data_IF_795414040211
#
_entry.id   IF_795414040211
#
_cell.length_a   1.000
_cell.length_b   1.000
_cell.length_c   1.000
_cell.angle_alpha   90.00
_cell.angle_beta   90.00
_cell.angle_gamma   90.00
#
_symmetry.space_group_name_H-M   'P 1'
#
loop_
_entity.id
_entity.type
_entity.pdbx_description
1 polymer ?
#
# COMPACT_ATOMS: atom_id res chain seq x y z
N UNK A 1 14.04 -12.45 -18.65
CA UNK A 1 14.20 -11.75 -17.53
C UNK A 1 12.60 -10.47 -17.08
N UNK A 2 12.17 -11.05 -16.37
CA UNK A 2 10.95 -10.23 -16.03
C UNK A 2 10.99 -8.74 -15.49
N UNK A 3 10.55 -7.53 -15.89
CA UNK A 3 10.51 -6.65 -15.89
C UNK A 3 9.88 -6.69 -14.60
N UNK A 4 10.24 -6.16 -13.75
CA UNK A 4 9.88 -5.88 -12.38
C UNK A 4 9.10 -4.49 -12.19
N UNK A 5 7.61 -4.58 -12.88
CA UNK A 5 7.13 -3.12 -12.68
C UNK A 5 6.83 -2.44 -11.56
N UNK A 6 6.85 -1.20 -10.93
CA UNK A 6 6.38 -0.75 -9.71
C UNK A 6 4.84 -1.28 -9.50
N UNK A 7 4.22 -1.31 -8.67
CA UNK A 7 2.92 -0.89 -8.44
C UNK A 7 1.95 0.25 -8.79
N UNK A 8 2.47 1.20 -8.55
CA UNK A 8 2.33 2.54 -9.37
C UNK A 8 2.39 2.31 -11.04
N UNK A 9 3.29 1.85 -11.65
CA UNK A 9 3.85 2.19 -12.99
C UNK A 9 2.59 0.88 -13.29
N UNK A 10 2.30 -0.20 -12.83
CA UNK A 10 1.08 -0.91 -13.20
C UNK A 10 -0.04 -0.26 -13.39
N UNK A 11 -0.31 0.18 -12.38
CA UNK A 11 -1.91 0.88 -11.64
C UNK A 11 -2.21 2.12 -13.12
N UNK A 12 -0.93 2.69 -13.19
CA UNK A 12 -0.90 3.98 -13.85
C UNK A 12 -1.73 3.38 -15.31
N UNK A 13 -0.55 2.14 -15.69
CA UNK A 13 -0.91 1.50 -16.90
C UNK A 13 -2.18 0.98 -17.32
N UNK A 14 -2.78 0.25 -16.20
CA UNK A 14 -3.95 -0.78 -16.36
C UNK A 14 -4.79 0.55 -16.40
N UNK A 15 -5.30 1.95 -15.22
CA UNK A 15 -5.83 3.00 -15.25
C UNK A 15 -6.17 3.83 -16.83
N UNK A 16 -4.90 3.85 -17.08
CA UNK A 16 -4.33 4.86 -18.31
C UNK A 16 -5.37 3.72 -19.25
N UNK A 17 -5.32 2.79 -19.31
CA UNK A 17 -5.92 1.90 -20.40
C UNK A 17 -7.70 1.41 -20.37
N UNK A 18 -7.79 2.05 -19.18
CA UNK A 18 -9.46 1.68 -19.41
C UNK A 18 -10.07 2.59 -19.20
N UNK A 19 -9.41 3.88 -19.13
CA UNK A 19 -10.00 5.25 -19.55
C UNK A 19 -9.72 5.55 -20.97
N UNK A 20 -8.90 5.12 -21.81
CA UNK A 20 -8.64 5.42 -23.13
C UNK A 20 -9.76 4.48 -23.75
N UNK A 21 -10.02 3.42 -23.25
CA UNK A 21 -11.16 2.43 -24.06
C UNK A 21 -12.77 2.79 -23.77
N UNK A 22 -12.71 3.89 -22.76
CA UNK A 22 -14.18 4.51 -21.79
C UNK A 22 -14.10 5.87 -22.77
N UNK A 23 -13.14 6.38 -23.46
CA UNK A 23 -12.89 7.57 -24.27
C UNK A 23 -12.78 8.85 -23.57
N UNK A 24 -12.44 8.74 -22.36
CA UNK A 24 -12.04 9.70 -21.66
C UNK A 24 -10.47 9.80 -21.18
N UNK A 25 -10.22 11.40 -20.92
CA UNK A 25 -8.61 11.65 -21.23
C UNK A 25 -8.33 10.85 -19.59
N UNK A 26 -7.34 10.26 -19.68
CA UNK A 26 -6.59 9.20 -18.70
C UNK A 26 -6.14 10.36 -17.72
N UNK A 27 -5.02 11.37 -17.80
CA UNK A 27 -4.02 12.02 -17.07
C UNK A 27 -4.58 12.93 -16.27
N UNK A 28 -5.95 13.67 -16.39
CA UNK A 28 -5.90 14.17 -14.53
C UNK A 28 -7.01 13.16 -13.56
N UNK A 29 -7.40 12.02 -14.60
CA UNK A 29 -8.07 11.38 -13.67
C UNK A 29 -6.69 9.72 -12.89
N UNK A 30 -6.01 10.01 -13.69
CA UNK A 30 -4.61 8.83 -12.71
C UNK A 30 -4.07 9.79 -12.01
N UNK A 31 -3.76 10.98 -12.09
CA UNK A 31 -2.45 11.74 -11.85
C UNK A 31 -2.98 12.05 -10.59
N UNK A 32 -4.68 12.11 -10.06
CA UNK A 32 -5.41 12.57 -8.98
C UNK A 32 -5.55 11.37 -8.04
N UNK A 33 -5.84 10.03 -8.86
CA UNK A 33 -5.76 8.73 -8.11
C UNK A 33 -4.27 8.53 -7.55
N UNK A 34 -3.24 8.53 -7.99
CA UNK A 34 -2.03 8.21 -7.21
C UNK A 34 -1.73 9.26 -6.07
N UNK A 35 -1.87 10.50 -6.85
CA UNK A 35 -1.95 11.09 -5.55
C UNK A 35 -2.88 11.13 -4.35
N UNK A 36 -4.04 10.43 -4.62
CA UNK A 36 -4.72 10.03 -3.12
C UNK A 36 -4.29 8.87 -3.06
N UNK A 37 -3.83 8.19 -3.28
CA UNK A 37 -3.43 6.74 -2.90
C UNK A 37 -2.22 7.13 -1.75
N UNK A 38 -1.13 7.72 -2.67
CA UNK A 38 0.02 8.11 -1.67
C UNK A 38 -0.39 8.92 -0.54
N UNK A 39 -1.51 9.91 -0.25
CA UNK A 39 -1.82 10.57 0.76
C UNK A 39 -2.17 9.53 1.66
N UNK A 40 -3.01 9.00 0.98
CA UNK A 40 -3.77 7.66 1.90
C UNK A 40 -2.73 6.77 2.64
N UNK A 41 -1.67 6.01 1.36
CA UNK A 41 -0.74 5.47 2.19
C UNK A 41 0.03 6.34 3.30
N UNK A 42 0.98 7.52 3.38
CA UNK A 42 1.43 8.11 4.40
C UNK A 42 0.63 8.12 5.51
N UNK A 43 -0.61 8.75 5.51
CA UNK A 43 -1.30 8.78 6.57
C UNK A 43 -1.43 7.34 7.14
N UNK A 44 -1.97 6.05 6.68
CA UNK A 44 -2.23 4.79 7.15
C UNK A 44 -0.94 4.23 7.65
N UNK A 45 0.52 4.58 6.87
CA UNK A 45 1.46 4.23 7.85
C UNK A 45 1.99 5.09 8.88
N UNK A 46 1.10 6.79 8.71
CA UNK A 46 1.69 7.26 10.64
C UNK A 46 0.85 7.03 11.42
N UNK A 47 -0.84 6.49 10.87
CA UNK A 47 -1.20 5.95 12.04
C UNK A 47 -0.84 4.47 12.56
N UNK A 48 -0.64 4.18 11.89
CA UNK A 48 0.31 2.55 12.24
C UNK A 48 1.19 2.84 12.96
N UNK A 49 2.06 3.54 12.93
CA UNK A 49 3.12 4.35 13.16
C UNK A 49 3.22 5.13 14.46
N UNK A 50 1.94 5.23 14.92
CA UNK A 50 1.42 5.66 16.37
C UNK A 50 0.66 5.02 17.11
N UNK A 51 0.49 3.79 16.76
CA UNK A 51 -0.85 2.97 17.00
C UNK A 51 0.04 1.66 18.03
N UNK A 52 -0.78 2.05 19.52
CA UNK A 52 0.05 1.12 20.59
C UNK A 52 0.46 -0.17 20.39
N UNK A 53 1.19 -0.96 20.42
CA UNK A 53 2.25 -2.32 20.24
C UNK A 53 1.19 -3.37 20.06
N UNK A 54 0.12 -3.53 20.85
CA UNK A 54 -0.68 -4.25 20.91
C UNK A 54 -2.14 -3.98 19.99
N UNK A 55 -2.10 -2.70 19.82
CA UNK A 55 -2.90 -2.64 18.44
C UNK A 55 -2.59 -3.30 17.37
N UNK A 56 -1.39 -2.81 17.21
CA UNK A 56 -0.15 -3.10 15.88
C UNK A 56 -0.14 -4.80 15.69
N UNK A 57 -0.35 -5.48 17.01
CA UNK A 57 -0.28 -6.94 16.83
C UNK A 57 -1.55 -7.50 16.62
N UNK A 58 -2.62 -7.21 17.19
CA UNK A 58 -3.85 -7.51 17.04
C UNK A 58 -4.17 -7.07 15.06
N UNK A 59 -4.03 -6.15 14.79
CA UNK A 59 -3.93 -5.63 13.02
C UNK A 59 -3.03 -7.01 12.29
N UNK A 60 -1.81 -6.67 12.49
CA UNK A 60 -1.29 -7.70 12.17
C UNK A 60 -1.88 -9.76 11.91
N UNK A 61 -2.46 -9.74 13.39
CA UNK A 61 -3.11 -11.15 13.47
C UNK A 61 -4.42 -11.25 12.75
N UNK A 62 -4.89 -9.91 12.45
CA UNK A 62 -6.27 -10.21 11.52
C UNK A 62 -5.75 -10.01 9.86
N UNK A 63 -4.82 -9.33 9.46
CA UNK A 63 -4.45 -9.20 7.93
C UNK A 63 -3.82 -10.19 7.46
N UNK A 64 -2.72 -11.23 8.67
CA UNK A 64 -2.30 -12.15 7.96
C UNK A 64 -3.21 -13.46 7.60
N UNK A 65 -4.22 -13.16 8.02
CA UNK A 65 -5.96 -14.60 7.67
C UNK A 65 -6.18 -14.28 6.74
N UNK A 66 -5.84 -12.80 6.13
CA UNK A 66 -6.24 -12.17 4.60
C UNK A 66 -5.62 -13.13 3.25
N UNK A 67 -6.27 -13.64 2.42
CA UNK A 67 -5.81 -14.25 1.42
C UNK A 67 -5.07 -13.13 0.17
N UNK A 68 -5.13 -12.32 0.18
CA UNK A 68 -4.46 -10.56 -0.18
C UNK A 68 -3.08 -10.92 0.12
N UNK A 69 -2.27 -10.94 -0.53
CA UNK A 69 -0.51 -10.96 -0.58
C UNK A 69 -0.19 -9.87 0.08
N UNK A 70 -1.04 -8.32 -0.01
CA UNK A 70 -0.27 -7.20 0.63
C UNK A 70 -0.64 -7.33 2.09
N UNK A 71 -2.06 -7.35 2.10
CA UNK A 71 -2.05 -7.47 3.67
C UNK A 71 -1.36 -8.23 4.19
N UNK A 72 -1.15 -9.33 3.71
CA UNK A 72 -0.15 -10.64 4.84
C UNK A 72 1.43 -9.63 4.86
N UNK A 73 2.12 -8.93 3.70
CA UNK A 73 2.93 -7.89 3.65
C UNK A 73 3.04 -6.74 4.85
N UNK A 74 1.61 -6.68 5.07
CA UNK A 74 1.23 -5.37 5.83
C UNK A 74 1.29 -6.38 7.55
N UNK A 75 0.97 -7.06 7.38
CA UNK A 75 0.78 -7.82 8.88
C UNK A 75 2.18 -8.25 8.79
N UNK A 76 3.02 -8.45 8.53
CA UNK A 76 4.84 -9.15 8.79
C UNK A 76 4.98 -7.70 9.07
N UNK A 77 5.20 -6.61 8.36
CA UNK A 77 5.55 -4.96 8.80
C UNK A 77 4.85 -4.57 10.24
N UNK A 78 4.08 -5.02 10.49
CA UNK A 78 3.02 -4.74 11.87
C UNK A 78 3.18 -5.29 13.09
N UNK A 79 3.56 -7.11 12.94
CA UNK A 79 4.13 -7.72 14.08
C UNK A 79 5.50 -7.54 14.06
N UNK A 80 6.62 -7.09 13.33
CA UNK A 80 7.65 -6.75 13.74
C UNK A 80 7.63 -5.33 14.07
N UNK A 81 7.05 -4.40 14.08
CA UNK A 81 6.87 -3.34 14.62
C UNK A 81 6.04 -3.39 16.29
N UNK A 82 5.39 -4.57 16.36
CA UNK A 82 4.86 -4.73 17.27
C UNK A 82 6.00 -5.34 18.30
N UNK A 83 6.72 -5.76 17.83
CA UNK A 83 8.01 -6.61 18.83
C UNK A 83 9.33 -5.44 18.60
N UNK A 84 9.52 -4.53 17.66
CA UNK A 84 10.80 -3.63 17.77
C UNK A 84 10.19 -2.17 17.78
N UNK A 85 10.83 -1.52 19.10
CA UNK A 85 10.60 -0.13 19.19
C UNK A 85 11.10 0.91 17.97
N UNK A 86 12.02 -0.25 16.93
CA UNK A 86 12.26 1.15 15.97
C UNK A 86 11.45 1.34 14.97
N UNK A 87 11.91 2.39 13.60
CA UNK A 87 11.23 2.50 12.70
C UNK A 87 11.59 1.41 12.13
N UNK A 88 9.88 1.24 10.83
CA UNK A 88 10.29 -0.02 10.37
C UNK A 88 10.78 0.33 8.95
N UNK A 89 11.18 -0.67 8.32
CA UNK A 89 11.56 -0.41 7.05
C UNK A 89 10.67 -0.04 5.76
N UNK A 90 10.36 0.93 4.53
CA UNK A 90 10.26 1.22 3.45
C UNK A 90 9.10 0.03 2.88
N UNK A 91 7.93 -0.13 3.18
CA UNK A 91 7.07 -0.58 2.43
C UNK A 91 7.07 -0.77 1.12
N UNK A 92 8.41 0.21 0.06
CA UNK A 92 8.65 0.53 -1.27
C UNK A 92 9.83 0.25 -1.40
N UNK A 93 10.53 -0.63 -0.53
CA UNK A 93 11.75 -1.11 -1.18
C UNK A 93 11.77 -2.85 -1.64
#
# INVERSE_FOLDING_TARGET
MARVVSIEEYERRILTRLLREAGVDPEPIVARFLERRDKYSVRLIEKLANADPSAALRFAQHLARSPNPLDRTLAAWLAARAEDRSPPPSLYA
#
